data_IF_748259440944
#
_entry.id   IF_748259440944
#
_cell.length_a   1.000
_cell.length_b   1.000
_cell.length_c   1.000
_cell.angle_alpha   90.00
_cell.angle_beta   90.00
_cell.angle_gamma   90.00
#
_symmetry.space_group_name_H-M   'P 1'
#
loop_
_entity.id
_entity.type
_entity.pdbx_description
1 polymer ?
#
# COMPACT_ATOMS: atom_id res chain seq x y z
N UNK A 1 -4.37 -15.18 19.63
CA UNK A 1 -5.85 -15.21 19.59
C UNK A 1 -6.31 -14.26 20.27
N UNK A 2 -6.11 -14.30 21.41
CA UNK A 2 -7.07 -12.49 22.24
C UNK A 2 -7.50 -12.08 21.76
N UNK A 3 -6.51 -11.20 20.64
CA UNK A 3 -6.54 -9.51 20.19
C UNK A 3 -7.25 -9.99 18.79
N UNK A 4 -7.52 -10.92 18.29
CA UNK A 4 -8.42 -11.37 17.14
C UNK A 4 -9.81 -11.55 18.05
N UNK A 5 -10.20 -12.09 18.34
CA UNK A 5 -11.08 -12.10 19.65
C UNK A 5 -11.84 -10.97 19.93
N UNK A 6 -10.99 -10.31 20.71
CA UNK A 6 -11.33 -8.84 21.17
C UNK A 6 -11.49 -7.37 19.79
N UNK A 7 -11.35 -8.46 18.63
CA UNK A 7 -11.33 -6.95 17.32
C UNK A 7 -12.65 -7.70 16.73
N UNK A 8 -12.72 -9.39 16.37
CA UNK A 8 -13.95 -9.71 16.80
C UNK A 8 -15.09 -9.32 17.29
N UNK A 9 -15.44 -8.72 18.54
CA UNK A 9 -16.17 -8.52 20.15
C UNK A 9 -16.36 -6.32 19.29
N UNK A 10 -15.26 -6.38 19.46
CA UNK A 10 -15.20 -5.00 19.58
C UNK A 10 -15.45 -4.09 18.07
N UNK A 11 -14.77 -4.55 17.01
CA UNK A 11 -15.00 -3.97 16.13
C UNK A 11 -16.13 -3.84 15.04
N UNK A 12 -16.88 -2.79 15.23
CA UNK A 12 -18.22 -3.51 14.10
C UNK A 12 -18.39 -3.15 12.59
N UNK A 13 -18.67 -4.67 12.48
CA UNK A 13 -18.71 -4.97 11.17
C UNK A 13 -19.57 -4.63 10.54
N UNK A 14 -19.26 -3.70 9.35
CA UNK A 14 -20.08 -3.29 8.16
C UNK A 14 -19.88 -4.48 7.00
N UNK A 15 -21.06 -5.15 7.37
CA UNK A 15 -21.23 -6.34 6.16
C UNK A 15 -21.65 -5.68 4.64
N UNK A 16 -20.86 -5.65 3.76
CA UNK A 16 -20.84 -4.88 2.80
C UNK A 16 -22.51 -5.79 2.46
N UNK A 17 -23.94 -5.02 2.42
CA UNK A 17 -24.72 -5.42 1.71
C UNK A 17 -24.21 -5.35 0.19
N UNK A 18 -25.01 -6.49 -0.28
CA UNK A 18 -25.13 -6.62 -1.45
C UNK A 18 -25.27 -5.44 -2.34
N UNK A 19 -24.81 -5.10 -3.77
CA UNK A 19 -25.04 -3.53 -4.59
C UNK A 19 -26.22 -3.21 -4.58
N UNK A 20 -27.56 -3.79 -3.87
CA UNK A 20 -28.68 -3.02 -4.08
C UNK A 20 -28.45 -2.26 -3.54
N UNK A 21 -28.45 -0.94 -3.97
CA UNK A 21 -29.27 0.36 -3.38
C UNK A 21 -28.04 1.35 -2.15
N UNK A 22 -26.85 1.21 -2.27
CA UNK A 22 -26.30 2.56 -1.83
C UNK A 22 -26.59 3.57 -1.88
N UNK A 23 -27.53 4.27 -1.10
CA UNK A 23 -28.22 5.68 -1.61
C UNK A 23 -26.99 6.43 -1.82
N UNK A 24 -27.05 7.26 -2.78
CA UNK A 24 -25.97 8.25 -3.27
C UNK A 24 -25.31 8.80 -2.44
N UNK A 25 -24.37 9.59 -1.85
CA UNK A 25 -24.21 10.50 -0.83
C UNK A 25 -24.79 12.18 -0.67
N UNK A 26 -25.34 12.55 -2.03
CA UNK A 26 -26.30 13.46 -2.28
C UNK A 26 -27.62 13.18 -1.64
N UNK A 27 -28.19 12.30 -1.64
CA UNK A 27 -29.67 11.54 -1.49
C UNK A 27 -29.42 11.87 0.58
N UNK A 28 -30.00 12.73 0.32
CA UNK A 28 -30.17 13.05 1.81
C UNK A 28 -32.23 12.47 2.20
N UNK A 29 -32.03 12.72 3.31
CA UNK A 29 -33.16 12.47 4.18
C UNK A 29 -34.95 12.74 3.44
N UNK A 30 -34.55 14.11 3.27
CA UNK A 30 -35.92 15.08 2.38
C UNK A 30 -35.90 14.67 1.10
N UNK A 31 -35.07 14.54 0.24
CA UNK A 31 -35.02 14.24 -0.91
C UNK A 31 -35.51 12.47 -1.16
N UNK A 32 -35.37 11.71 -0.13
CA UNK A 32 -35.87 10.41 -0.38
C UNK A 32 -37.31 10.79 0.16
N UNK A 33 -37.83 11.25 0.92
CA UNK A 33 -39.18 11.66 1.22
C UNK A 33 -39.71 12.36 -0.33
N UNK A 34 -38.92 13.09 -1.14
CA UNK A 34 -39.55 13.65 -2.18
C UNK A 34 -39.98 12.68 -3.34
N UNK A 35 -38.76 11.81 -3.56
CA UNK A 35 -38.86 10.33 -4.01
C UNK A 35 -39.92 9.53 -3.80
N UNK A 36 -40.22 9.25 -3.07
CA UNK A 36 -41.28 8.75 -2.03
C UNK A 36 -42.67 9.28 -2.43
N UNK A 37 -42.91 10.42 -2.64
CA UNK A 37 -44.28 11.50 -2.93
C UNK A 37 -44.23 11.32 -4.70
N UNK A 38 -43.22 11.02 -4.95
CA UNK A 38 -43.27 10.70 -6.42
C UNK A 38 -43.78 9.88 -6.94
N UNK A 39 -43.48 8.98 -6.19
CA UNK A 39 -44.02 7.39 -6.06
C UNK A 39 -45.06 7.31 -5.65
N UNK A 40 -45.91 7.91 -4.97
CA UNK A 40 -46.95 8.17 -4.49
C UNK A 40 -48.05 8.67 -5.69
N UNK A 41 -47.52 9.36 -5.97
CA UNK A 41 -48.03 10.63 -7.13
C UNK A 41 -48.45 10.02 -8.54
N UNK A 42 -47.04 9.09 -9.06
CA UNK A 42 -47.47 7.96 -9.86
C UNK A 42 -48.77 7.07 -9.98
N UNK A 43 -48.77 6.55 -8.86
CA UNK A 43 -49.74 5.81 -8.90
C UNK A 43 -50.77 6.20 -8.56
N UNK A 44 -51.39 7.58 -7.90
CA UNK A 44 -52.71 8.52 -7.67
C UNK A 44 -53.04 9.04 -9.53
N UNK A 45 -52.10 9.05 -10.39
CA UNK A 45 -52.51 9.82 -11.50
C UNK A 45 -52.43 8.12 -12.62
N UNK A 46 -52.04 7.14 -12.39
CA UNK A 46 -52.19 5.94 -13.20
C UNK A 46 -53.22 5.13 -12.19
N UNK A 47 -54.32 5.96 -11.46
CA UNK A 47 -55.62 5.68 -11.02
C UNK A 47 -56.69 6.61 -10.93
N UNK A 48 -56.40 7.55 -12.13
CA UNK A 48 -57.22 8.28 -12.52
C UNK A 48 -57.32 10.16 -11.69
N UNK A 49 -57.29 9.62 -10.33
CA UNK A 49 -57.46 10.27 -9.14
C UNK A 49 -56.76 11.84 -9.17
N UNK A 50 -55.67 12.22 -10.30
CA UNK A 50 -54.95 13.19 -10.31
C UNK A 50 -54.56 13.42 -11.82
N UNK A 51 -54.86 14.51 -12.09
CA UNK A 51 -54.44 15.48 -13.48
C UNK A 51 -52.66 15.14 -13.86
N UNK A 52 -52.69 14.75 -15.42
CA UNK A 52 -50.80 14.71 -15.77
C UNK A 52 -50.07 15.89 -15.11
N UNK A 53 -50.65 16.97 -15.12
CA UNK A 53 -50.11 18.20 -15.33
C UNK A 53 -49.35 18.38 -13.94
N UNK A 54 -50.85 17.77 -12.70
CA UNK A 54 -49.89 17.45 -11.34
C UNK A 54 -48.86 16.36 -11.12
N UNK A 55 -48.54 15.71 -11.75
CA UNK A 55 -47.60 14.58 -11.82
C UNK A 55 -46.85 15.37 -12.10
N UNK A 56 -46.91 15.90 -13.65
CA UNK A 56 -45.72 16.41 -14.36
C UNK A 56 -44.65 17.07 -13.28
N UNK A 57 -45.36 18.10 -12.56
CA UNK A 57 -45.00 19.26 -11.92
C UNK A 57 -44.39 18.55 -10.67
N UNK A 58 -44.60 17.75 -10.07
CA UNK A 58 -43.79 17.06 -8.65
C UNK A 58 -42.70 16.03 -9.67
N UNK A 59 -42.83 15.50 -11.07
CA UNK A 59 -41.77 15.17 -11.62
C UNK A 59 -40.38 16.38 -11.57
N UNK A 60 -41.32 17.06 -12.31
CA UNK A 60 -40.13 18.51 -12.10
C UNK A 60 -39.16 19.11 -10.94
N UNK A 61 -40.07 19.28 -10.33
CA UNK A 61 -39.73 19.55 -9.17
C UNK A 61 -38.56 18.51 -8.35
N UNK A 62 -38.77 17.64 -8.62
CA UNK A 62 -38.51 16.45 -7.95
C UNK A 62 -37.10 16.25 -8.32
N UNK A 63 -37.05 16.57 -10.09
CA UNK A 63 -35.73 16.60 -10.53
C UNK A 63 -34.92 17.84 -10.85
N UNK A 64 -34.96 18.68 -10.89
CA UNK A 64 -34.66 19.75 -10.03
C UNK A 64 -34.03 20.12 -8.78
N UNK A 65 -34.54 19.69 -7.48
CA UNK A 65 -33.97 19.56 -6.42
C UNK A 65 -32.59 18.28 -6.81
N UNK A 66 -32.66 17.04 -7.20
CA UNK A 66 -32.20 16.10 -7.43
C UNK A 66 -30.99 16.77 -8.05
N UNK A 67 -30.90 18.15 -8.85
CA UNK A 67 -29.96 17.97 -9.37
C UNK A 67 -29.14 19.62 -9.04
N UNK A 68 -30.03 20.28 -7.63
CA UNK A 68 -29.66 21.03 -6.64
C UNK A 68 -28.60 20.24 -5.64
N UNK A 69 -28.68 18.86 -5.24
CA UNK A 69 -28.43 18.21 -4.32
C UNK A 69 -26.71 17.58 -5.17
N UNK A 70 -27.19 17.15 -6.21
CA UNK A 70 -26.05 16.75 -6.77
C UNK A 70 -24.60 17.93 -7.21
N UNK A 71 -25.15 18.97 -7.72
CA UNK A 71 -24.51 20.23 -7.92
C UNK A 71 -23.64 20.51 -6.57
N UNK A 72 -24.66 20.77 -5.22
CA UNK A 72 -23.97 20.74 -3.83
C UNK A 72 -22.79 20.09 -3.64
N UNK A 73 -23.33 18.67 -3.72
CA UNK A 73 -21.96 17.78 -3.58
C UNK A 73 -21.20 17.83 -3.83
N UNK A 74 -21.23 18.34 -5.43
CA UNK A 74 -19.58 18.52 -6.14
C UNK A 74 -19.11 19.52 -6.28
N UNK A 75 -19.65 20.85 -5.29
CA UNK A 75 -19.00 22.23 -5.05
C UNK A 75 -18.31 22.02 -3.60
N UNK A 76 -19.38 21.20 -2.70
CA UNK A 76 -18.52 20.55 -1.35
C UNK A 76 -17.34 19.78 -1.82
N UNK A 77 -17.21 19.01 -2.60
CA UNK A 77 -15.95 18.36 -2.67
C UNK A 77 -15.11 19.04 -3.56
N UNK A 78 -15.46 20.35 -3.86
CA UNK A 78 -13.92 20.96 -4.87
C UNK A 78 -13.67 22.01 -4.00
N UNK A 79 -15.01 22.64 -3.07
CA UNK A 79 -13.91 23.60 -1.70
C UNK A 79 -13.17 23.27 -0.97
N UNK A 80 -13.61 21.80 -0.31
CA UNK A 80 -12.71 20.74 0.67
C UNK A 80 -11.32 20.01 -0.43
N UNK A 81 -11.22 19.89 -1.62
CA UNK A 81 -9.93 19.13 -1.62
C UNK A 81 -8.65 19.53 -1.33
N UNK A 82 -8.51 20.41 -0.93
CA UNK A 82 -7.04 20.73 -0.26
C UNK A 82 -6.95 20.12 1.23
N UNK A 83 -7.91 19.74 1.78
CA UNK A 83 -8.26 19.00 3.00
C UNK A 83 -8.60 17.80 3.23
N UNK A 84 -9.48 17.59 2.04
CA UNK A 84 -9.75 15.84 2.12
C UNK A 84 -9.69 15.35 0.53
N UNK A 85 -8.23 15.14 -0.26
CA UNK A 85 -8.12 15.03 -1.68
C UNK A 85 -8.43 13.55 -1.86
N UNK A 86 -8.43 13.02 -0.45
CA UNK A 86 -9.04 11.51 -0.93
C UNK A 86 -10.76 11.49 -1.49
N UNK A 87 -11.58 12.29 -0.55
CA UNK A 87 -12.68 12.14 -1.00
C UNK A 87 -13.14 12.75 -2.39
N UNK A 88 -12.32 13.67 -2.80
CA UNK A 88 -12.61 14.05 -4.22
C UNK A 88 -12.36 13.47 -5.09
N UNK A 89 -11.19 12.32 -5.33
CA UNK A 89 -10.85 12.03 -5.74
C UNK A 89 -11.25 9.93 -5.94
N UNK A 90 -11.86 10.10 -4.98
CA UNK A 90 -12.71 8.96 -4.87
C UNK A 90 -14.02 9.40 -5.55
N UNK A 91 -14.84 10.13 -6.05
CA UNK A 91 -15.66 10.69 -6.36
C UNK A 91 -15.77 10.75 -8.09
N UNK A 92 -14.43 11.43 -8.33
CA UNK A 92 -13.69 11.27 -9.88
C UNK A 92 -13.73 10.03 -10.14
N UNK A 93 -12.89 9.35 -9.48
CA UNK A 93 -12.89 8.02 -9.69
C UNK A 93 -13.63 7.38 -10.08
N UNK A 94 -15.39 6.93 -8.99
CA UNK A 94 -16.33 6.36 -9.05
C UNK A 94 -17.19 6.96 -10.65
N UNK A 95 -16.66 8.15 -11.14
CA UNK A 95 -17.47 8.56 -11.94
C UNK A 95 -16.90 8.24 -13.78
N UNK A 96 -15.22 8.06 -13.39
CA UNK A 96 -14.46 7.53 -14.62
C UNK A 96 -14.88 5.77 -14.84
N UNK A 97 -15.01 4.69 -14.20
CA UNK A 97 -15.33 3.85 -13.62
C UNK A 97 -16.67 3.48 -14.73
N UNK A 98 -15.86 2.71 -16.38
CA UNK A 98 -16.72 1.70 -17.37
C UNK A 98 -16.02 0.45 -15.87
N UNK A 99 -16.98 -0.34 -16.27
CA UNK A 99 -16.77 -1.99 -15.26
C UNK A 99 -15.44 -2.75 -15.92
N UNK A 100 -14.60 -2.59 -15.56
CA UNK A 100 -13.09 -2.73 -15.92
C UNK A 100 -13.23 -3.72 -14.99
N UNK A 101 -13.66 -5.00 -15.13
CA UNK A 101 -13.17 -6.40 -14.43
C UNK A 101 -12.26 -6.66 -15.29
N UNK A 102 -11.11 -7.02 -14.66
CA UNK A 102 -10.05 -8.06 -16.05
C UNK A 102 -10.78 -9.09 -16.37
N UNK A 103 -10.70 -8.83 -17.90
CA UNK A 103 -11.74 -9.30 -18.70
C UNK A 103 -11.15 -11.10 -18.92
N UNK A 104 -9.88 -11.05 -19.02
CA UNK A 104 -8.96 -12.20 -19.15
C UNK A 104 -7.52 -12.08 -18.94
N UNK A 105 -6.59 -12.84 -18.65
CA UNK A 105 -5.23 -12.38 -18.14
C UNK A 105 -4.82 -13.63 -19.13
N UNK A 106 -3.46 -13.65 -19.61
CA UNK A 106 -2.66 -14.70 -20.40
C UNK A 106 -1.48 -15.53 -19.08
N UNK A 107 -1.84 -16.82 -18.94
CA UNK A 107 -1.06 -17.44 -18.29
C UNK A 107 0.35 -17.78 -18.86
N UNK A 108 1.24 -18.56 -18.34
CA UNK A 108 2.95 -18.75 -19.02
C UNK A 108 2.84 -19.17 -20.31
N UNK A 109 1.73 -20.25 -20.58
CA UNK A 109 1.90 -21.12 -21.84
C UNK A 109 1.05 -20.13 -23.20
N UNK A 110 0.80 -18.73 -22.63
CA UNK A 110 -0.30 -18.35 -23.44
C UNK A 110 -1.40 -18.43 -24.02
N UNK A 111 -2.08 -19.08 -22.80
CA UNK A 111 -3.99 -19.53 -22.63
C UNK A 111 -4.22 -18.34 -21.88
N UNK A 112 -5.79 -18.44 -22.44
CA UNK A 112 -6.51 -17.51 -22.11
C UNK A 112 -7.33 -17.80 -20.93
N UNK A 113 -6.97 -16.96 -19.89
CA UNK A 113 -7.26 -17.05 -18.29
C UNK A 113 -8.94 -16.23 -17.91
N UNK A 114 -9.68 -16.27 -17.44
CA UNK A 114 -10.83 -16.31 -17.45
C UNK A 114 -11.24 -16.37 -15.98
N UNK A 115 -11.40 -17.47 -14.88
CA UNK A 115 -11.75 -17.86 -14.07
C UNK A 115 -10.92 -17.12 -12.98
N UNK A 116 -11.57 -15.99 -11.46
CA UNK A 116 -11.01 -15.44 -10.92
C UNK A 116 -9.47 -16.43 -10.10
N UNK A 117 -9.94 -17.75 -9.77
CA UNK A 117 -9.11 -18.74 -9.26
C UNK A 117 -7.85 -18.98 -10.17
N UNK A 118 -8.23 -19.37 -11.34
CA UNK A 118 -7.29 -19.51 -12.44
C UNK A 118 -6.28 -18.11 -12.45
N UNK A 119 -6.71 -17.15 -12.45
CA UNK A 119 -6.03 -15.98 -12.65
C UNK A 119 -5.10 -15.75 -11.31
N UNK A 120 -5.46 -16.07 -10.40
CA UNK A 120 -4.50 -15.99 -8.87
C UNK A 120 -3.58 -16.69 -9.22
N UNK A 121 -3.86 -18.21 -9.62
CA UNK A 121 -2.75 -18.53 -10.05
C UNK A 121 -1.61 -18.58 -10.96
N UNK A 122 -2.07 -17.87 -12.65
CA UNK A 122 -1.41 -17.24 -13.40
C UNK A 122 -0.56 -15.98 -12.73
N UNK A 123 -0.85 -15.32 -11.84
CA UNK A 123 -0.30 -14.01 -11.28
C UNK A 123 1.13 -15.16 -10.17
N UNK A 124 0.87 -15.69 -9.80
CA UNK A 124 1.87 -16.70 -8.39
C UNK A 124 2.51 -17.20 -9.51
N UNK A 125 2.24 -18.34 -10.25
CA UNK A 125 3.51 -18.58 -10.81
C UNK A 125 4.39 -17.45 -11.60
N UNK A 126 3.75 -16.85 -12.38
CA UNK A 126 4.68 -15.73 -13.29
C UNK A 126 5.21 -14.71 -12.04
N UNK A 127 5.10 -14.44 -10.83
CA UNK A 127 5.81 -14.05 -9.95
C UNK A 127 6.81 -14.46 -9.46
N UNK A 128 6.90 -15.69 -8.97
CA UNK A 128 7.44 -16.87 -8.20
C UNK A 128 8.35 -17.28 -9.54
N UNK A 129 8.42 -17.15 -10.78
CA UNK A 129 9.21 -17.50 -11.80
C UNK A 129 10.25 -16.55 -11.72
N UNK A 130 9.78 -15.47 -11.65
CA UNK A 130 10.66 -14.37 -11.65
C UNK A 130 11.63 -13.87 -10.55
N UNK A 131 11.81 -14.63 -9.20
CA UNK A 131 12.13 -14.84 -8.25
C UNK A 131 13.10 -16.21 -8.09
N UNK A 132 12.54 -17.34 -8.78
CA UNK A 132 13.50 -18.54 -8.73
C UNK A 132 13.82 -19.05 -9.54
N UNK A 133 14.16 -17.57 -10.80
CA UNK A 133 14.70 -18.37 -11.99
C UNK A 133 16.17 -18.02 -11.91
N UNK A 134 16.60 -17.35 -10.47
CA UNK A 134 18.06 -16.73 -10.07
C UNK A 134 18.33 -16.83 -8.55
N UNK A 135 18.12 -17.42 -8.21
CA UNK A 135 17.98 -17.97 -6.46
C UNK A 135 18.52 -19.44 -6.42
N UNK A 136 19.42 -19.60 -6.69
CA UNK A 136 20.47 -21.13 -5.84
C UNK A 136 19.95 -20.63 -4.45
N UNK A 137 19.55 -20.22 -3.53
CA UNK A 137 19.61 -20.26 -1.96
C UNK A 137 20.49 -21.91 -2.01
N UNK A 138 21.67 -21.91 -1.12
CA UNK A 138 22.11 -22.78 -1.02
C UNK A 138 20.84 -22.97 0.35
N UNK A 139 20.64 -24.00 0.57
CA UNK A 139 19.75 -24.47 1.66
C UNK A 139 20.74 -24.58 2.50
N UNK A 140 20.56 -23.56 3.88
CA UNK A 140 21.08 -24.43 5.11
C UNK A 140 22.74 -23.83 5.53
N UNK A 141 23.21 -23.51 4.59
CA UNK A 141 24.25 -22.71 5.19
C UNK A 141 24.94 -21.42 4.48
N UNK A 142 24.90 -20.65 5.62
CA UNK A 142 25.56 -19.44 5.94
C UNK A 142 27.25 -19.88 5.60
N UNK A 143 27.92 -19.21 4.38
CA UNK A 143 29.61 -20.16 4.62
C UNK A 143 30.40 -19.51 5.82
N UNK A 144 30.74 -20.48 6.66
CA UNK A 144 31.41 -20.78 7.68
C UNK A 144 32.20 -19.87 7.77
N UNK A 145 33.02 -19.28 6.84
CA UNK A 145 34.33 -18.06 6.75
C UNK A 145 33.65 -16.85 6.52
N UNK A 146 32.30 -16.31 6.59
CA UNK A 146 32.22 -14.72 6.60
C UNK A 146 31.69 -14.28 7.97
N UNK A 147 32.53 -14.99 9.28
CA UNK A 147 31.61 -14.70 10.47
C UNK A 147 33.02 -14.15 11.28
N UNK A 148 34.37 -14.48 11.12
CA UNK A 148 35.59 -14.69 11.89
C UNK A 148 36.33 -13.30 11.28
N UNK A 149 35.88 -12.24 10.52
CA UNK A 149 36.38 -10.76 10.41
C UNK A 149 35.55 -10.05 10.99
N UNK A 150 34.29 -10.06 11.06
CA UNK A 150 33.66 -9.02 11.64
C UNK A 150 34.03 -8.89 13.26
N UNK A 151 34.71 -7.78 13.64
CA UNK A 151 35.25 -7.27 14.76
C UNK A 151 33.29 -7.38 15.94
N UNK A 152 33.79 -7.63 16.64
CA UNK A 152 32.71 -7.33 17.72
C UNK A 152 32.50 -5.58 18.05
N UNK A 153 31.56 -4.92 17.40
CA UNK A 153 31.05 -3.80 17.98
C UNK A 153 29.64 -3.45 17.70
N UNK A 154 29.34 -3.72 19.40
CA UNK A 154 27.79 -3.47 19.84
C UNK A 154 26.79 -4.02 19.56
N UNK A 155 25.94 -5.01 20.01
CA UNK A 155 25.11 -5.53 20.17
C UNK A 155 23.74 -5.05 19.73
N UNK A 156 22.79 -5.07 19.09
CA UNK A 156 21.81 -4.23 19.02
C UNK A 156 21.34 -3.65 20.39
N UNK A 157 20.79 -2.26 20.31
CA UNK A 157 20.69 -1.14 21.26
C UNK A 157 19.22 -1.61 21.71
N UNK A 158 19.03 -1.81 23.22
CA UNK A 158 18.23 -3.01 23.88
C UNK A 158 16.54 -1.93 23.52
N UNK A 159 16.38 -2.86 22.61
CA UNK A 159 14.55 -2.03 21.98
C UNK A 159 13.63 -1.53 22.89
N UNK A 160 13.81 -0.49 23.00
CA UNK A 160 13.04 -0.13 24.60
C UNK A 160 11.30 0.45 23.99
N UNK A 161 10.40 -0.34 25.09
CA UNK A 161 9.24 -0.51 24.50
C UNK A 161 8.15 0.94 24.96
N UNK A 162 9.28 2.11 24.31
CA UNK A 162 8.45 3.37 24.00
C UNK A 162 9.03 3.72 22.55
N UNK A 163 10.26 3.29 22.29
CA UNK A 163 9.87 2.78 20.78
C UNK A 163 8.56 2.38 20.03
N UNK A 164 8.52 1.19 20.82
CA UNK A 164 7.83 0.27 20.46
C UNK A 164 6.47 0.79 19.84
N UNK A 165 6.06 1.51 21.12
CA UNK A 165 4.53 2.90 21.16
C UNK A 165 4.64 3.34 20.50
N UNK A 166 5.89 4.08 20.59
CA UNK A 166 5.96 5.72 19.05
C UNK A 166 5.60 4.29 17.99
N UNK A 167 6.17 3.63 17.65
CA UNK A 167 5.74 3.46 16.40
C UNK A 167 4.21 2.78 15.66
N UNK A 168 3.50 2.22 16.65
CA UNK A 168 2.00 1.32 16.99
C UNK A 168 1.48 2.63 16.60
N UNK A 169 2.11 3.76 17.62
CA UNK A 169 0.72 5.16 17.36
C UNK A 169 0.79 5.86 16.00
N UNK A 170 1.89 5.56 15.66
CA UNK A 170 1.90 6.36 14.46
C UNK A 170 1.59 5.60 13.02
N UNK A 171 0.90 3.96 12.96
CA UNK A 171 0.58 2.95 12.82
C UNK A 171 -0.64 3.81 11.73
N UNK A 172 -0.79 3.65 10.03
CA UNK A 172 -1.32 4.19 9.18
C UNK A 172 -3.27 3.07 9.84
N UNK A 173 -3.83 3.59 10.16
CA UNK A 173 -5.14 2.99 10.23
C UNK A 173 -6.02 2.67 9.59
N UNK A 174 -5.69 3.28 7.60
CA UNK A 174 -6.36 3.19 6.45
C UNK A 174 -5.57 1.60 5.89
N UNK A 175 -4.57 1.08 6.49
CA UNK A 175 -3.67 -0.21 5.92
C UNK A 175 -4.76 -0.70 5.76
N UNK A 176 -4.87 -2.34 4.78
CA UNK A 176 -5.90 -3.13 4.77
C UNK A 176 -5.38 -4.10 5.55
N UNK A 177 -5.77 -4.83 6.44
CA UNK A 177 -5.28 -6.17 7.32
C UNK A 177 -4.35 -7.36 6.51
N UNK A 178 -3.32 -7.22 6.95
CA UNK A 178 -2.24 -8.60 6.95
C UNK A 178 -3.11 -10.10 6.53
N UNK A 179 -2.35 -11.34 6.47
CA UNK A 179 -2.50 -12.50 6.38
C UNK A 179 -2.68 -12.72 8.10
N UNK A 180 -2.44 -12.32 8.94
CA UNK A 180 -2.86 -12.69 10.54
C UNK A 180 -4.33 -11.97 10.92
N UNK A 181 -4.93 -11.34 9.95
CA UNK A 181 -6.21 -10.69 10.69
C UNK A 181 -6.45 -9.90 11.28
N UNK A 182 -5.04 -8.65 11.99
CA UNK A 182 -5.20 -8.22 12.65
C UNK A 182 -5.34 -6.73 12.02
N UNK A 183 -5.88 -6.29 12.33
CA UNK A 183 -6.15 -4.53 11.42
C UNK A 183 -5.37 -3.68 12.45
N UNK A 184 -4.73 -2.68 11.16
CA UNK A 184 -3.69 -1.49 12.20
C UNK A 184 -3.96 -0.91 13.12
N UNK A 185 -5.71 -0.30 13.09
CA UNK A 185 -6.46 -0.09 14.08
C UNK A 185 -6.22 -0.29 15.67
N UNK A 186 -6.64 -1.51 15.79
CA UNK A 186 -6.66 -2.63 16.90
C UNK A 186 -4.93 -2.21 17.51
N UNK A 187 -4.07 -2.63 16.81
CA UNK A 187 -2.64 -2.40 17.05
C UNK A 187 -2.57 -1.01 17.72
N UNK A 188 -2.86 -0.16 16.97
CA UNK A 188 -2.54 1.51 17.24
C UNK A 188 -3.52 1.76 18.80
N UNK A 189 -4.49 1.53 18.89
CA UNK A 189 -5.29 1.57 20.10
C UNK A 189 -4.63 0.52 21.22
N UNK A 190 -4.23 -0.44 21.26
CA UNK A 190 -3.58 -1.65 22.18
C UNK A 190 -2.04 -0.99 22.46
N UNK A 191 -1.73 0.18 21.61
CA UNK A 191 -0.27 0.53 21.57
C UNK A 191 0.11 0.52 23.23
N UNK A 192 0.04 0.70 24.01
CA UNK A 192 0.06 0.79 25.20
C UNK A 192 0.11 -0.50 26.07
N UNK A 193 -0.64 -1.42 25.68
CA UNK A 193 -0.64 -3.08 26.34
C UNK A 193 0.29 -3.77 25.27
N UNK A 194 0.43 -3.45 24.14
CA UNK A 194 0.89 -4.30 23.17
C UNK A 194 2.39 -4.18 23.41
N UNK A 195 3.04 -2.32 23.78
CA UNK A 195 4.48 -2.28 23.73
C UNK A 195 5.40 -3.34 24.47
N UNK A 196 5.43 -3.35 25.42
CA UNK A 196 5.84 -4.66 26.50
C UNK A 196 5.97 -6.11 25.70
N UNK A 197 5.06 -6.71 25.53
CA UNK A 197 4.93 -8.16 25.27
C UNK A 197 6.09 -8.23 23.61
N UNK A 198 5.26 -7.28 22.65
CA UNK A 198 6.02 -6.90 21.66
C UNK A 198 7.77 -6.58 21.78
N UNK A 199 7.86 -5.62 22.31
CA UNK A 199 9.21 -5.34 22.54
C UNK A 199 10.24 -6.47 23.12
N UNK A 200 9.83 -7.29 23.60
CA UNK A 200 10.68 -8.60 24.22
C UNK A 200 10.14 -9.31 22.60
N UNK A 201 9.40 -9.75 21.81
CA UNK A 201 9.73 -10.74 21.01
C UNK A 201 10.50 -10.12 20.28
N UNK A 202 10.43 -8.65 19.79
CA UNK A 202 10.96 -8.15 18.92
C UNK A 202 12.53 -8.49 18.92
N UNK A 203 12.66 -7.71 20.42
CA UNK A 203 14.25 -8.57 20.81
C UNK A 203 15.22 -9.80 20.62
N UNK A 204 13.95 -10.80 21.09
CA UNK A 204 14.32 -11.62 20.90
C UNK A 204 14.97 -12.57 19.27
N UNK A 205 13.62 -12.13 18.62
CA UNK A 205 13.94 -12.48 16.90
C UNK A 205 14.94 -11.70 16.08
N UNK A 206 15.60 -10.17 16.56
CA UNK A 206 16.79 -9.53 16.56
C UNK A 206 17.65 -10.60 16.70
N UNK A 207 17.99 -10.63 18.16
CA UNK A 207 19.45 -11.37 18.88
C UNK A 207 19.58 -13.02 18.14
N UNK A 208 17.89 -13.45 17.74
CA UNK A 208 18.69 -14.39 17.44
C UNK A 208 18.57 -14.78 15.58
N UNK A 209 17.96 -13.93 15.28
CA UNK A 209 18.02 -13.78 13.60
C UNK A 209 16.96 -14.67 12.99
N UNK A 210 16.03 -14.94 13.62
CA UNK A 210 14.73 -16.02 13.62
C UNK A 210 13.55 -15.18 13.46
N UNK A 211 12.65 -14.86 12.24
CA UNK A 211 11.55 -14.47 11.67
C UNK A 211 10.29 -15.95 12.04
N UNK A 212 9.45 -15.10 13.15
CA UNK A 212 8.07 -15.81 13.10
C UNK A 212 7.66 -16.27 12.22
N UNK A 213 6.92 -17.40 12.23
CA UNK A 213 5.94 -18.03 10.81
C UNK A 213 5.10 -17.02 10.59
N UNK A 214 4.19 -16.65 11.03
CA UNK A 214 3.04 -15.74 10.56
C UNK A 214 3.84 -14.68 10.26
N UNK A 215 5.17 -14.35 10.46
CA UNK A 215 5.64 -12.86 9.89
C UNK A 215 6.08 -13.11 8.66
N UNK A 216 6.16 -14.24 8.07
CA UNK A 216 6.71 -14.86 7.18
C UNK A 216 5.80 -14.91 5.59
N UNK A 217 5.17 -14.52 6.52
CA UNK A 217 3.45 -14.65 5.36
C UNK A 217 2.64 -13.24 4.40
N UNK A 218 2.84 -13.51 3.57
CA UNK A 218 2.64 -11.86 3.05
C UNK A 218 1.40 -12.09 1.73
N UNK A 219 0.04 -11.24 2.18
CA UNK A 219 -1.04 -11.24 0.54
C UNK A 219 -0.09 -10.59 -0.36
N UNK A 220 -0.09 -11.34 -1.40
CA UNK A 220 0.33 -10.50 -2.62
C UNK A 220 -1.01 -9.97 -3.48
N UNK A 221 -0.82 -8.75 -4.14
CA UNK A 221 -1.43 -7.99 -4.30
C UNK A 221 -0.98 -7.42 -5.79
N UNK A 222 -1.70 -8.07 -6.96
CA UNK A 222 -1.10 -7.75 -8.15
C UNK A 222 -1.55 -6.15 -8.40
N UNK A 223 -0.86 -5.34 -9.02
CA UNK A 223 -0.98 -3.88 -9.36
C UNK A 223 -0.53 -3.21 -10.60
N UNK A 224 -1.51 -3.09 -11.76
CA UNK A 224 -1.14 -2.71 -12.72
C UNK A 224 -0.44 -1.05 -13.12
N UNK A 225 0.74 -1.44 -13.55
CA UNK A 225 1.50 -0.42 -13.74
C UNK A 225 0.82 0.29 -14.59
N UNK A 226 1.65 0.41 -16.14
CA UNK A 226 0.95 0.67 -17.74
C UNK A 226 0.56 -0.55 -18.81
N UNK A 227 0.17 -0.44 -19.59
CA UNK A 227 0.18 -1.23 -20.97
C UNK A 227 -1.21 -2.34 -20.65
N UNK A 228 -1.23 -3.08 -21.87
CA UNK A 228 -1.98 -4.45 -21.79
C UNK A 228 -2.30 -5.27 -20.45
N UNK A 229 -3.36 -5.46 -20.23
CA UNK A 229 -3.89 -6.42 -18.66
C UNK A 229 -3.93 -7.39 -18.54
N UNK A 230 -3.73 -7.70 -19.99
CA UNK A 230 -3.48 -9.11 -20.18
C UNK A 230 -2.32 -10.13 -19.96
N UNK A 231 -1.27 -9.30 -19.44
CA UNK A 231 -0.31 -9.96 -19.23
C UNK A 231 0.22 -9.24 -18.31
N UNK A 232 0.23 -10.53 -17.13
CA UNK A 232 0.80 -10.67 -15.63
C UNK A 232 1.92 -9.57 -15.50
N UNK A 233 3.28 -9.78 -16.70
CA UNK A 233 3.98 -8.85 -16.28
C UNK A 233 4.27 -7.37 -16.63
N UNK A 234 3.25 -6.65 -16.99
CA UNK A 234 2.12 -5.50 -16.59
C UNK A 234 2.20 -4.96 -14.97
N UNK A 235 2.11 -6.70 -14.23
CA UNK A 235 1.69 -5.87 -12.90
C UNK A 235 3.23 -6.12 -12.19
N UNK A 236 3.04 -5.04 -11.11
CA UNK A 236 3.95 -5.43 -9.96
C UNK A 236 3.07 -5.94 -8.90
N UNK A 237 3.64 -7.17 -8.19
CA UNK A 237 3.31 -7.59 -7.01
C UNK A 237 3.71 -6.83 -5.64
N UNK A 238 2.65 -6.56 -4.91
CA UNK A 238 2.87 -5.85 -3.73
C UNK A 238 2.37 -6.83 -2.51
N UNK A 239 3.13 -7.21 -1.81
CA UNK A 239 3.07 -7.71 -0.53
C UNK A 239 2.39 -7.10 0.57
N UNK A 240 1.79 -7.38 1.00
CA UNK A 240 0.91 -6.99 2.01
C UNK A 240 1.43 -7.75 3.81
N UNK A 241 2.72 -7.61 4.27
CA UNK A 241 2.68 -8.61 5.40
C UNK A 241 1.79 -8.52 6.59
N UNK A 242 2.34 -9.34 7.84
CA UNK A 242 1.79 -8.71 9.28
C UNK A 242 1.81 -7.29 9.97
N UNK A 243 0.93 -6.94 10.42
CA UNK A 243 1.57 -5.58 11.07
C UNK A 243 2.37 -5.68 12.06
N UNK A 244 2.49 -6.57 12.93
CA UNK A 244 3.65 -6.64 13.72
C UNK A 244 5.26 -6.87 13.17
N UNK A 245 4.77 -7.69 11.87
CA UNK A 245 6.27 -7.90 11.41
C UNK A 245 6.56 -6.61 10.04
N UNK A 246 5.92 -5.92 10.11
CA UNK A 246 6.03 -4.48 9.11
C UNK A 246 6.99 -3.65 10.39
N UNK A 247 6.08 -3.46 11.69
CA UNK A 247 6.77 -2.49 12.58
C UNK A 247 8.11 -3.32 12.59
N UNK A 248 8.42 -4.41 13.29
CA UNK A 248 9.67 -4.99 13.06
C UNK A 248 10.32 -4.90 11.85
N UNK A 249 10.01 -4.96 10.96
CA UNK A 249 10.98 -4.52 9.21
C UNK A 249 11.65 -2.90 9.51
N UNK A 250 10.62 -2.05 10.24
CA UNK A 250 10.84 -0.41 10.64
C UNK A 250 12.22 -0.34 11.47
N UNK A 251 12.02 -1.11 12.59
CA UNK A 251 13.49 -1.04 13.70
C UNK A 251 14.40 -1.51 12.81
N UNK A 252 15.19 -2.86 12.12
CA UNK A 252 15.37 -3.55 11.46
C UNK A 252 16.04 -2.32 10.17
N UNK A 253 15.12 -1.70 9.37
CA UNK A 253 15.48 -0.68 8.06
C UNK A 253 16.08 0.62 9.20
N UNK A 254 15.85 1.08 10.25
CA UNK A 254 16.30 2.14 11.15
C UNK A 254 17.56 1.98 11.27
N UNK A 255 18.25 0.82 11.81
CA UNK A 255 19.36 0.59 12.27
C UNK A 255 20.48 0.61 11.06
N UNK A 256 19.83 -0.33 10.07
CA UNK A 256 20.57 -0.23 8.87
C UNK A 256 20.55 0.94 8.28
N UNK A 257 19.49 1.86 8.47
CA UNK A 257 19.86 3.46 7.84
C UNK A 257 20.76 4.29 8.69
N UNK A 258 21.08 4.53 10.11
CA UNK A 258 21.63 4.93 11.03
C UNK A 258 23.16 4.48 10.27
N UNK A 259 23.09 3.03 10.27
CA UNK A 259 24.24 2.67 10.39
C UNK A 259 25.45 2.98 8.74
N UNK A 260 24.51 3.01 7.54
CA UNK A 260 24.69 3.52 6.55
C UNK A 260 24.84 5.23 6.30
N UNK A 261 24.31 5.94 7.64
CA UNK A 261 24.77 7.52 7.52
C UNK A 261 26.23 7.75 8.30
N UNK A 262 26.15 7.06 9.52
CA UNK A 262 27.52 6.89 10.16
C UNK A 262 28.75 6.34 9.49
N UNK A 263 28.61 5.35 8.96
CA UNK A 263 29.61 4.79 7.76
C UNK A 263 30.21 5.07 6.42
N UNK A 264 29.74 6.38 6.06
CA UNK A 264 29.78 6.75 4.86
C UNK A 264 29.51 6.23 3.44
N UNK A 265 28.50 5.08 3.64
CA UNK A 265 27.95 4.10 2.82
C UNK A 265 27.41 4.47 1.20
N UNK A 266 26.84 5.84 1.67
CA UNK A 266 25.82 6.13 0.44
C UNK A 266 26.51 7.47 -0.17
N UNK A 267 26.33 7.65 -1.32
CA UNK A 267 26.88 8.70 -2.54
C UNK A 267 25.86 10.15 -1.70
N UNK A 268 26.31 11.45 -1.76
CA UNK A 268 26.02 12.67 -1.75
C UNK A 268 25.19 12.66 -2.74
N UNK A 269 25.27 12.19 -4.08
CA UNK A 269 23.90 12.09 -5.39
C UNK A 269 22.90 11.40 -5.49
N UNK A 270 23.10 10.00 -4.20
CA UNK A 270 21.84 9.85 -4.17
C UNK A 270 20.39 10.59 -3.56
N UNK A 271 19.36 10.57 -4.27
CA UNK A 271 18.24 11.12 -3.85
C UNK A 271 17.31 10.18 -3.85
N UNK A 272 16.93 9.15 -4.30
CA UNK A 272 15.99 7.96 -3.51
C UNK A 272 16.13 7.72 -2.41
N UNK A 273 14.85 7.28 -1.76
CA UNK A 273 14.80 6.11 -0.15
C UNK A 273 15.56 6.90 0.92
N UNK A 274 15.68 8.11 0.44
CA UNK A 274 16.70 8.92 1.39
C UNK A 274 15.95 10.08 2.35
N UNK A 275 16.28 10.38 3.60
CA UNK A 275 15.66 11.43 4.73
C UNK A 275 16.03 12.77 3.97
N UNK A 276 14.57 13.43 3.87
CA UNK A 276 15.20 14.77 3.82
C UNK A 276 15.21 15.44 1.65
N UNK A 277 15.68 13.87 1.35
CA UNK A 277 15.88 14.04 -0.13
C UNK A 277 14.53 13.70 -0.94
N UNK A 278 14.25 14.88 -1.75
CA UNK A 278 12.80 14.55 -2.65
C UNK A 278 13.57 14.22 -4.62
N UNK A 279 12.48 14.04 -5.44
CA UNK A 279 12.66 13.74 -6.40
C UNK A 279 12.68 15.05 -6.94
N UNK A 280 12.39 16.48 -6.11
CA UNK A 280 13.00 17.59 -6.62
C UNK A 280 14.17 18.76 -6.90
N UNK A 281 14.68 17.86 -5.58
CA UNK A 281 15.88 18.44 -5.42
C UNK A 281 17.36 17.90 -5.86
N UNK A 282 16.43 16.26 -6.26
CA UNK A 282 17.41 16.12 -7.64
C UNK A 282 17.46 16.48 -8.68
N UNK A 283 16.49 16.76 -9.19
CA UNK A 283 15.96 18.11 -10.75
C UNK A 283 16.67 18.98 -10.42
N UNK A 284 16.73 19.77 -9.17
CA UNK A 284 17.46 21.08 -9.03
C UNK A 284 19.28 20.68 -9.22
N UNK A 285 19.48 19.45 -8.43
CA UNK A 285 20.73 19.06 -8.55
C UNK A 285 21.51 19.29 -9.79
N UNK A 286 20.60 18.47 -10.63
CA UNK A 286 21.20 18.11 -11.59
C UNK A 286 21.07 19.39 -12.82
N UNK A 287 19.99 20.13 -13.01
CA UNK A 287 19.84 21.29 -13.86
C UNK A 287 20.71 22.28 -13.27
N UNK A 288 21.29 22.29 -11.46
CA UNK A 288 22.29 23.47 -11.42
C UNK A 288 23.77 23.08 -12.33
N UNK A 289 24.24 22.04 -11.98
CA UNK A 289 25.27 20.86 -13.01
C UNK A 289 25.16 21.54 -14.52
N UNK A 290 24.18 21.39 -15.06
CA UNK A 290 23.86 21.39 -16.70
C UNK A 290 24.24 22.88 -16.95
N UNK A 291 23.65 23.87 -16.35
CA UNK A 291 23.52 25.07 -16.38
C UNK A 291 24.87 25.75 -16.53
N UNK A 292 25.50 25.28 -15.35
CA UNK A 292 26.95 25.81 -14.71
C UNK A 292 27.84 25.11 -16.31
N UNK A 293 28.11 24.28 -16.30
CA UNK A 293 28.43 23.54 -18.02
C UNK A 293 28.13 24.56 -19.23
N UNK A 294 26.46 24.35 -19.62
CA UNK A 294 26.84 25.65 -20.51
C UNK A 294 27.21 26.81 -20.37
N UNK A 295 26.89 27.34 -19.16
CA UNK A 295 27.54 29.16 -19.27
C UNK A 295 28.82 28.59 -19.52
N UNK A 296 29.82 27.65 -18.86
CA UNK A 296 31.22 27.38 -18.96
C UNK A 296 31.37 27.10 -21.26
N UNK A 297 30.39 27.50 -21.64
CA UNK A 297 30.40 27.10 -23.10
C UNK A 297 31.04 25.45 -23.62
N UNK A 298 30.76 24.23 -22.49
CA UNK A 298 30.72 23.11 -22.52
C UNK A 298 29.42 22.27 -23.17
N UNK A 299 29.86 20.82 -24.04
CA UNK A 299 28.64 20.28 -24.54
C UNK A 299 28.03 19.26 -23.20
N UNK A 300 27.27 19.00 -22.83
CA UNK A 300 26.91 18.34 -22.24
C UNK A 300 25.83 17.05 -22.61
N UNK A 301 26.19 15.65 -22.36
CA UNK A 301 25.45 14.73 -22.50
C UNK A 301 24.93 14.04 -22.05
N UNK A 302 23.71 13.38 -21.76
CA UNK A 302 23.11 12.85 -20.31
C UNK A 302 22.05 11.18 -20.75
N UNK A 303 23.05 10.50 -19.98
CA UNK A 303 22.93 8.90 -20.23
C UNK A 303 21.37 8.50 -19.46
N UNK A 304 20.49 8.30 -19.75
CA UNK A 304 19.58 7.78 -18.49
C UNK A 304 19.60 6.10 -18.31
N UNK A 305 19.63 5.50 -17.19
CA UNK A 305 20.08 4.11 -17.11
C UNK A 305 18.54 3.54 -16.22
N UNK A 306 18.11 2.10 -16.35
CA UNK A 306 16.74 1.98 -15.56
C UNK A 306 17.01 0.56 -15.28
N UNK A 307 16.52 -0.01 -14.51
CA UNK A 307 16.92 -1.31 -13.99
C UNK A 307 15.68 -2.25 -14.42
N UNK A 308 15.42 -3.33 -15.03
CA UNK A 308 14.33 -3.85 -15.06
C UNK A 308 13.90 -4.83 -13.87
N UNK A 309 12.88 -4.59 -13.36
CA UNK A 309 12.68 -5.18 -12.35
C UNK A 309 13.45 -5.56 -10.97
N UNK A 310 13.89 -4.31 -10.65
CA UNK A 310 15.39 -3.74 -9.55
C UNK A 310 15.17 -4.64 -8.46
N UNK A 311 13.92 -4.60 -8.27
CA UNK A 311 13.69 -5.13 -6.53
C UNK A 311 13.61 -7.21 -6.98
N UNK A 312 12.99 -7.08 -7.50
CA UNK A 312 12.87 -8.97 -8.17
C UNK A 312 14.23 -9.21 -8.65
N UNK A 313 15.11 -8.71 -9.28
CA UNK A 313 16.66 -9.13 -9.49
C UNK A 313 17.34 -9.28 -8.53
N UNK A 314 17.59 -8.98 -7.19
CA UNK A 314 18.68 -8.43 -6.45
C UNK A 314 18.52 -10.23 -6.22
N UNK A 315 20.17 -9.71 -5.62
CA UNK A 315 21.08 -11.31 -5.48
C UNK A 315 20.98 -11.36 -3.76
N UNK A 316 20.23 -12.30 -3.34
CA UNK A 316 20.49 -11.76 -1.83
C UNK A 316 21.46 -12.30 -1.50
N UNK A 317 22.76 -13.00 -1.87
CA UNK A 317 23.56 -13.53 -1.55
C UNK A 317 24.67 -12.52 -1.53
N UNK A 318 24.84 -11.79 -3.09
CA UNK A 318 25.15 -10.88 -3.26
C UNK A 318 24.80 -9.20 -2.38
N UNK A 319 23.90 -9.37 -2.01
CA UNK A 319 23.09 -8.35 -0.69
C UNK A 319 23.76 -8.16 0.47
N UNK A 320 23.80 -9.48 0.95
CA UNK A 320 24.17 -9.67 2.49
C UNK A 320 25.80 -9.52 2.18
N UNK A 321 26.52 -10.17 1.25
CA UNK A 321 28.03 -9.63 1.45
C UNK A 321 28.19 -8.59 1.35
N UNK A 322 27.56 -7.49 0.52
CA UNK A 322 27.75 -6.10 0.42
C UNK A 322 27.28 -5.49 2.07
N UNK A 323 26.05 -5.94 2.63
CA UNK A 323 25.98 -5.44 3.68
C UNK A 323 27.56 -5.40 4.76
N UNK A 324 27.50 -6.93 5.18
CA UNK A 324 28.49 -7.33 5.41
C UNK A 324 29.72 -6.68 5.27
N UNK A 325 30.32 -6.52 4.34
CA UNK A 325 31.29 -5.55 3.71
C UNK A 325 31.63 -3.96 4.64
N UNK A 326 30.17 -3.63 4.65
CA UNK A 326 29.64 -2.28 5.97
C UNK A 326 29.99 -2.57 7.13
N UNK A 327 30.19 -3.71 7.30
CA UNK A 327 30.52 -4.02 8.69
C UNK A 327 28.64 -3.54 10.02
N UNK A 328 28.11 -3.76 9.08
CA UNK A 328 26.88 -4.00 9.56
C UNK A 328 27.19 -5.54 10.93
N UNK A 329 25.72 -4.89 12.08
CA UNK A 329 26.16 -5.78 12.98
C UNK A 329 25.03 -7.36 13.04
N UNK A 330 26.37 -8.52 13.21
CA UNK A 330 25.52 -9.82 12.53
C UNK A 330 23.84 -10.36 12.95
N UNK A 331 23.39 -9.73 14.14
CA UNK A 331 22.20 -9.61 13.96
C UNK A 331 21.39 -9.90 13.32
N UNK A 332 21.70 -7.86 13.04
CA UNK A 332 21.06 -7.49 12.04
C UNK A 332 21.09 -7.68 10.29
N UNK A 333 22.44 -8.52 10.17
CA UNK A 333 22.52 -9.63 9.13
C UNK A 333 21.90 -11.26 8.91
N UNK A 334 21.87 -11.45 10.17
CA UNK A 334 21.04 -12.61 10.33
C UNK A 334 19.71 -12.63 10.21
N UNK A 335 18.98 -11.72 10.69
CA UNK A 335 17.73 -11.56 10.83
C UNK A 335 17.11 -11.15 9.44
#
# INVERSE_FOLDING_TARGET
QQILRAQEQTVPVCRKMSRQGKCPAWMGKELMKELRNKKRMYHLWKEGQVSQEIFKEVVRACRKKMRKAKAQLELNLATFVKDNKRCFYKYIKGKRKGKNNLGYLLDVGGNLVTADGEKVEAFNTFFASVLIGKTVCPQDNCPPGLVDGVKEQDGPSVLQEEAVRELLSHLDVHKPMGPDGIHPRVMRELADELAKPLSIVYQQSWLTGEVPDGWKLGNVMPIHKKCKKEDPGNFRPASLTSVPGEVMEQFILSAITQHLQDGWGITLSQHGFRRGRLCLTNLISFYDQVTHLVHAGKAVDVVYLDFSKAFETVSHSKLLEKLAAHSLARCTLGW
#
